data_IF_817485856518
#
_entry.id   IF_817485856518
#
_cell.length_a   1.000
_cell.length_b   1.000
_cell.length_c   1.000
_cell.angle_alpha   90.00
_cell.angle_beta   90.00
_cell.angle_gamma   90.00
#
_symmetry.space_group_name_H-M   'P 1'
#
loop_
_entity.id
_entity.type
_entity.pdbx_description
1 polymer ?
#
# COMPACT_ATOMS: atom_id res chain seq x y z
N UNK A 1 52.85 55.49 7.85
CA UNK A 1 53.56 54.67 9.20
C UNK A 1 52.98 53.76 8.51
N UNK A 2 53.64 52.54 8.03
CA UNK A 2 53.09 51.24 7.61
C UNK A 2 53.61 50.43 8.73
N UNK A 3 52.20 49.69 8.98
CA UNK A 3 52.76 48.42 10.58
C UNK A 3 52.30 47.05 10.10
N UNK A 4 53.57 46.31 9.84
CA UNK A 4 53.72 44.72 8.98
C UNK A 4 53.47 44.24 10.61
N UNK A 5 52.29 43.08 10.79
CA UNK A 5 51.68 42.25 11.49
C UNK A 5 52.40 40.98 10.77
N UNK A 6 53.54 40.73 11.55
CA UNK A 6 53.96 38.99 11.47
C UNK A 6 53.48 38.11 11.63
N UNK A 7 53.00 36.93 10.84
CA UNK A 7 52.25 35.58 11.40
C UNK A 7 53.12 34.96 12.26
N UNK A 8 52.31 34.28 13.24
CA UNK A 8 52.91 33.48 14.10
C UNK A 8 53.26 32.04 13.37
N UNK A 9 54.23 31.64 13.56
CA UNK A 9 54.43 29.74 13.35
C UNK A 9 53.99 29.22 14.51
N UNK A 10 52.73 28.35 13.74
CA UNK A 10 52.39 27.46 14.68
C UNK A 10 52.81 25.77 14.24
N UNK A 11 53.62 25.25 15.54
CA UNK A 11 54.69 24.22 14.76
C UNK A 11 53.85 22.84 15.20
N UNK A 12 54.29 22.10 14.04
CA UNK A 12 53.64 20.80 13.36
C UNK A 12 53.53 20.04 14.20
N UNK A 13 54.23 20.05 16.04
CA UNK A 13 54.04 18.81 16.53
C UNK A 13 52.87 18.16 17.55
N UNK A 14 51.51 19.42 17.53
CA UNK A 14 50.36 19.14 18.08
C UNK A 14 50.15 18.10 17.15
N UNK A 15 50.31 18.16 15.88
CA UNK A 15 48.49 17.20 14.90
C UNK A 15 49.25 16.16 14.91
N UNK A 16 50.63 15.37 15.22
CA UNK A 16 50.92 14.19 14.92
C UNK A 16 50.93 13.42 16.24
N UNK A 17 50.57 13.85 17.25
CA UNK A 17 49.95 13.50 18.30
C UNK A 17 48.60 13.21 18.45
N UNK A 18 47.56 14.03 18.17
CA UNK A 18 46.39 13.65 17.77
C UNK A 18 46.15 12.61 17.20
N UNK A 19 46.59 12.37 16.01
CA UNK A 19 46.11 11.05 14.56
C UNK A 19 47.11 9.91 15.27
N UNK A 20 47.70 9.78 16.23
CA UNK A 20 48.55 8.52 16.67
C UNK A 20 47.70 8.48 17.66
N UNK A 21 46.93 9.47 18.99
CA UNK A 21 46.35 8.88 19.82
C UNK A 21 44.30 8.17 19.31
N UNK A 22 44.46 8.32 18.13
CA UNK A 22 43.18 7.98 17.70
C UNK A 22 43.14 7.03 16.92
N UNK A 23 44.62 6.49 16.58
CA UNK A 23 44.82 5.80 15.44
C UNK A 23 45.05 4.27 16.51
N UNK A 24 45.82 4.56 17.73
CA UNK A 24 45.85 3.66 18.74
C UNK A 24 44.39 3.29 19.05
N UNK A 25 43.45 4.27 19.42
CA UNK A 25 41.88 4.07 19.98
C UNK A 25 41.38 2.85 19.58
N UNK A 26 41.46 2.53 17.96
CA UNK A 26 40.39 2.18 16.68
C UNK A 26 41.29 0.65 16.74
N UNK A 27 43.09 0.24 17.06
CA UNK A 27 43.36 -1.00 17.23
C UNK A 27 43.01 -1.58 18.84
N UNK A 28 42.09 -1.51 20.00
CA UNK A 28 42.59 -1.91 20.75
C UNK A 28 41.18 -2.44 21.24
N UNK A 29 39.67 -2.44 19.99
CA UNK A 29 38.86 -3.19 20.20
C UNK A 29 38.97 -4.31 19.15
N UNK A 30 39.52 -4.80 19.40
CA UNK A 30 39.21 -6.05 18.89
C UNK A 30 38.11 -6.58 19.22
N UNK A 31 36.83 -7.19 18.10
CA UNK A 31 35.82 -7.82 17.81
C UNK A 31 36.65 -9.29 18.03
N UNK A 32 35.68 -10.11 18.81
CA UNK A 32 35.71 -11.85 19.30
C UNK A 32 36.10 -12.44 17.74
N UNK A 33 36.94 -12.85 17.50
CA UNK A 33 37.63 -13.45 15.89
C UNK A 33 35.84 -14.36 15.86
N UNK A 34 35.46 -13.87 14.55
CA UNK A 34 34.19 -14.68 14.53
C UNK A 34 35.16 -16.01 13.60
N UNK A 35 35.36 -16.88 14.08
CA UNK A 35 35.98 -18.23 14.01
C UNK A 35 35.76 -18.29 12.12
N UNK A 36 36.59 -17.92 11.12
CA UNK A 36 36.80 -18.90 10.16
C UNK A 36 37.14 -19.91 9.96
N UNK A 37 35.83 -20.48 10.13
CA UNK A 37 35.92 -22.28 9.65
C UNK A 37 37.12 -22.59 8.90
N UNK A 38 37.76 -22.76 8.81
CA UNK A 38 39.25 -22.90 7.42
C UNK A 38 38.27 -24.56 6.93
N UNK A 39 38.00 -24.06 5.43
CA UNK A 39 37.59 -25.16 4.35
C UNK A 39 38.65 -26.05 4.20
N UNK A 40 38.19 -27.46 4.80
CA UNK A 40 39.28 -28.64 4.58
C UNK A 40 38.25 -29.75 4.39
N UNK A 41 38.10 -30.16 3.30
CA UNK A 41 37.39 -31.53 3.30
C UNK A 41 35.86 -31.98 3.05
N UNK A 42 35.75 -32.51 2.11
CA UNK A 42 34.27 -32.87 1.66
C UNK A 42 33.30 -32.55 1.61
N UNK A 43 32.63 -32.06 0.29
CA UNK A 43 30.94 -31.91 0.76
C UNK A 43 30.00 -32.59 1.33
N UNK A 44 29.89 -32.45 2.82
CA UNK A 44 28.96 -32.81 3.12
C UNK A 44 27.41 -32.15 3.05
N UNK A 45 26.70 -32.97 2.06
CA UNK A 45 25.00 -32.48 1.64
C UNK A 45 24.84 -32.14 2.92
N UNK A 46 24.85 -30.50 3.38
CA UNK A 46 23.89 -29.67 4.48
C UNK A 46 22.57 -30.27 4.12
N UNK A 47 22.02 -31.02 4.98
CA UNK A 47 20.62 -31.93 4.90
C UNK A 47 19.77 -30.34 5.77
N UNK A 48 18.90 -30.07 5.44
CA UNK A 48 18.28 -28.95 5.39
C UNK A 48 17.46 -29.63 6.50
N UNK A 49 17.00 -29.33 7.72
CA UNK A 49 16.65 -29.73 8.92
C UNK A 49 15.18 -28.87 8.55
N UNK A 50 13.98 -29.42 7.75
CA UNK A 50 12.61 -29.14 8.21
C UNK A 50 12.27 -29.32 8.94
N UNK A 51 12.01 -28.33 10.13
CA UNK A 51 10.94 -28.78 11.34
C UNK A 51 9.45 -28.65 11.26
N UNK A 52 9.02 -29.51 11.30
CA UNK A 52 7.37 -29.49 10.60
C UNK A 52 7.00 -29.63 12.34
N UNK A 53 6.82 -28.70 12.91
CA UNK A 53 6.21 -28.97 14.20
C UNK A 53 5.48 -26.75 14.21
N UNK A 54 4.45 -27.43 14.70
CA UNK A 54 3.10 -26.37 14.85
C UNK A 54 4.38 -24.88 16.24
N UNK A 55 3.83 -24.23 16.16
CA UNK A 55 4.16 -23.05 16.79
C UNK A 55 3.21 -23.37 18.03
N UNK A 56 4.32 -23.37 19.49
CA UNK A 56 4.08 -23.11 20.50
C UNK A 56 2.65 -22.22 21.05
N UNK A 57 2.86 -21.28 20.43
CA UNK A 57 1.95 -19.98 20.74
C UNK A 57 2.12 -19.24 19.58
N UNK A 58 0.75 -18.76 18.83
CA UNK A 58 0.10 -18.18 17.64
C UNK A 58 0.22 -16.67 18.65
N UNK A 59 0.28 -15.68 18.06
CA UNK A 59 -0.11 -14.39 18.11
C UNK A 59 -0.84 -13.67 17.01
N UNK A 60 -2.32 -13.92 17.15
CA UNK A 60 -3.26 -13.53 15.90
C UNK A 60 -4.14 -12.66 16.12
N UNK A 61 -4.99 -11.48 15.09
CA UNK A 61 -5.44 -10.82 15.49
C UNK A 61 -6.99 -10.84 14.68
N UNK A 62 -7.85 -11.74 15.46
CA UNK A 62 -8.84 -12.10 14.73
C UNK A 62 -10.23 -11.21 14.35
N UNK A 63 -9.59 -10.20 14.82
CA UNK A 63 -10.62 -8.74 14.62
C UNK A 63 -10.28 -8.24 12.82
N UNK A 64 -11.21 -8.48 11.97
CA UNK A 64 -11.32 -7.58 10.41
C UNK A 64 -10.38 -6.52 11.04
N UNK A 65 -9.67 -5.80 9.77
CA UNK A 65 -9.03 -4.51 9.83
C UNK A 65 -9.73 -4.03 7.78
N UNK A 66 -10.04 -2.93 7.95
CA UNK A 66 -10.23 -2.73 6.51
C UNK A 66 -9.38 -1.81 6.23
N UNK A 67 -9.39 -2.24 4.67
CA UNK A 67 -8.54 -1.59 3.81
C UNK A 67 -9.01 -0.70 2.84
N UNK A 68 -10.13 -1.60 2.39
CA UNK A 68 -10.55 -0.10 1.03
C UNK A 68 -12.34 -0.58 1.17
N UNK A 69 -12.97 0.60 0.41
CA UNK A 69 -14.55 0.99 0.65
C UNK A 69 -14.96 1.39 -0.60
N UNK A 70 -15.92 0.87 -1.04
CA UNK A 70 -16.98 0.95 -1.89
C UNK A 70 -18.71 0.85 -1.55
N UNK A 71 -19.51 1.83 -2.15
CA UNK A 71 -20.54 1.91 -1.55
C UNK A 71 -21.45 1.57 -2.87
N UNK A 72 -22.16 1.04 -2.60
CA UNK A 72 -23.86 1.35 -3.51
C UNK A 72 -24.48 1.61 -2.75
N UNK A 73 -24.86 3.49 -3.39
CA UNK A 73 -25.78 4.27 -3.32
C UNK A 73 -27.19 3.83 -2.63
N UNK A 74 -27.74 2.81 -3.78
CA UNK A 74 -28.84 3.04 -4.63
C UNK A 74 -29.70 1.95 -3.46
N UNK A 75 -28.74 0.88 -2.92
CA UNK A 75 -28.80 -0.27 -1.96
C UNK A 75 -29.17 0.27 -0.74
N UNK A 76 -28.00 1.44 -0.32
CA UNK A 76 -27.46 1.92 0.81
C UNK A 76 -26.52 0.61 1.73
N UNK A 77 -25.98 0.36 0.64
CA UNK A 77 -25.17 -0.87 1.19
C UNK A 77 -23.26 -0.70 1.33
N UNK A 78 -22.31 -0.78 2.15
CA UNK A 78 -21.05 -0.48 2.26
C UNK A 78 -20.80 -1.87 2.30
N UNK A 79 -19.41 -2.21 1.38
CA UNK A 79 -18.61 -3.53 0.96
C UNK A 79 -17.47 -2.54 1.49
N UNK A 80 -16.85 -3.52 2.34
CA UNK A 80 -15.24 -3.26 3.09
C UNK A 80 -14.48 -4.60 3.00
N UNK A 81 -13.25 -4.42 2.66
CA UNK A 81 -12.27 -5.09 2.01
C UNK A 81 -11.53 -5.36 3.45
N UNK A 82 -11.76 -6.20 3.76
CA UNK A 82 -10.75 -7.21 4.71
C UNK A 82 -9.37 -7.73 4.15
N UNK A 83 -8.09 -6.98 4.78
CA UNK A 83 -6.60 -7.98 4.32
C UNK A 83 -6.35 -8.88 4.80
N UNK A 84 -7.00 -8.90 6.23
CA UNK A 84 -6.04 -9.20 7.50
C UNK A 84 -5.80 -11.07 7.05
N UNK A 85 -4.81 -12.02 7.12
CA UNK A 85 -4.69 -13.01 6.85
C UNK A 85 -5.12 -14.25 8.68
N UNK A 86 -4.61 -13.55 9.35
CA UNK A 86 -5.47 -14.18 10.80
C UNK A 86 -6.72 -13.99 10.98
N UNK A 87 -7.74 -13.01 10.29
CA UNK A 87 -9.32 -13.27 10.88
C UNK A 87 -9.59 -13.70 9.64
N UNK A 88 -8.89 -14.36 8.53
CA UNK A 88 -9.53 -14.57 7.10
C UNK A 88 -9.72 -13.55 6.28
N UNK A 89 -9.03 -12.74 4.94
CA UNK A 89 -9.11 -12.20 3.99
C UNK A 89 -10.36 -12.24 3.38
N UNK A 90 -11.45 -10.79 3.47
CA UNK A 90 -12.90 -11.30 3.13
C UNK A 90 -13.76 -9.80 2.60
N UNK A 91 -14.41 -9.86 2.04
CA UNK A 91 -15.24 -8.90 1.78
C UNK A 91 -16.78 -8.72 2.98
N UNK A 92 -16.60 -7.75 3.65
CA UNK A 92 -18.12 -7.64 4.73
C UNK A 92 -18.56 -6.88 4.43
N UNK A 93 -20.22 -6.54 4.14
CA UNK A 93 -21.34 -6.06 4.10
C UNK A 93 -22.04 -5.13 4.95
N UNK A 94 -22.13 -4.17 4.88
CA UNK A 94 -22.82 -3.21 6.31
C UNK A 94 -23.99 -2.40 5.32
N UNK A 95 -25.08 -2.54 6.16
CA UNK A 95 -25.56 -0.52 5.89
C UNK A 95 -25.20 0.60 5.63
N UNK A 96 -25.01 1.54 4.74
CA UNK A 96 -24.80 2.71 4.98
C UNK A 96 -25.32 3.40 6.08
N UNK A 97 -26.64 3.30 6.36
CA UNK A 97 -27.22 4.13 7.39
C UNK A 97 -27.29 2.88 8.72
N UNK A 98 -27.24 3.54 9.33
CA UNK A 98 -27.05 2.90 11.01
C UNK A 98 -27.07 3.50 12.22
N UNK A 99 -27.58 3.65 13.42
CA UNK A 99 -27.17 4.14 14.81
C UNK A 99 -26.12 4.80 15.29
N UNK A 100 -25.17 5.21 15.36
CA UNK A 100 -24.22 5.84 16.30
C UNK A 100 -24.40 4.40 17.62
N UNK A 101 -22.93 3.53 17.32
CA UNK A 101 -22.69 2.67 18.10
C UNK A 101 -21.18 2.19 19.03
N UNK A 102 -21.33 2.45 20.28
CA UNK A 102 -19.92 1.71 20.46
C UNK A 102 -19.09 -0.21 20.06
N UNK A 103 -20.60 -0.88 19.87
CA UNK A 103 -20.41 -1.65 19.74
C UNK A 103 -19.56 -2.45 18.56
N UNK A 104 -18.80 -3.52 18.80
CA UNK A 104 -18.45 -4.74 17.26
C UNK A 104 -19.99 -4.37 16.50
N UNK A 105 -19.93 -4.17 15.39
CA UNK A 105 -20.94 -4.17 14.13
C UNK A 105 -21.09 -5.76 13.48
N UNK A 106 -22.05 -6.42 13.46
CA UNK A 106 -21.60 -7.33 12.87
C UNK A 106 -22.18 -7.06 11.28
N UNK A 107 -21.58 -8.02 9.99
CA UNK A 107 -21.88 -7.54 8.59
C UNK A 107 -23.33 -8.29 8.37
N UNK A 108 -24.07 -7.98 7.46
CA UNK A 108 -25.32 -8.22 6.84
C UNK A 108 -24.78 -9.46 5.97
N UNK A 109 -24.06 -9.39 4.77
CA UNK A 109 -23.17 -10.14 4.78
C UNK A 109 -21.71 -10.89 5.01
N UNK A 110 -21.05 -11.81 4.36
CA UNK A 110 -19.78 -11.84 4.38
C UNK A 110 -19.27 -13.02 3.30
N UNK A 111 -18.62 -12.58 2.43
CA UNK A 111 -17.81 -13.41 1.27
C UNK A 111 -16.15 -13.58 1.68
N UNK A 112 -16.29 -15.31 2.64
CA UNK A 112 -14.58 -15.42 2.90
C UNK A 112 -14.85 -17.16 2.33
N UNK A 113 -13.56 -17.29 2.82
CA UNK A 113 -13.40 -19.19 2.60
C UNK A 113 -12.69 -19.39 1.32
N UNK A 114 -12.06 -20.99 1.28
CA UNK A 114 -11.19 -21.30 0.80
C UNK A 114 -11.18 -20.81 -1.31
N UNK A 115 -12.96 -20.96 -1.18
CA UNK A 115 -13.26 -21.37 -2.74
C UNK A 115 -13.27 -19.89 -3.21
N UNK A 116 -13.65 -18.62 -2.51
CA UNK A 116 -13.01 -17.37 -2.52
C UNK A 116 -12.20 -17.00 -3.75
N UNK A 117 -11.01 -17.62 -3.26
CA UNK A 117 -9.77 -17.09 -3.87
C UNK A 117 -9.89 -15.52 -3.38
N UNK A 118 -9.86 -15.22 -2.42
CA UNK A 118 -9.43 -13.74 -1.75
C UNK A 118 -8.77 -14.12 -0.78
N UNK A 119 -7.55 -13.38 -1.18
CA UNK A 119 -6.32 -13.10 -0.49
C UNK A 119 -6.18 -12.00 0.11
N UNK A 120 -4.96 -11.32 0.50
CA UNK A 120 -4.80 -10.00 1.03
C UNK A 120 -5.78 -8.76 0.24
N UNK A 121 -6.97 -8.45 0.35
CA UNK A 121 -7.82 -7.77 -0.54
C UNK A 121 -7.19 -6.45 -0.20
N UNK A 122 -6.55 -5.62 -1.80
CA UNK A 122 -6.07 -4.30 -1.47
C UNK A 122 -7.04 -3.48 -1.88
N UNK A 123 -8.50 -3.60 -3.04
CA UNK A 123 -9.20 -2.70 -3.45
C UNK A 123 -10.58 -3.45 -3.87
N UNK A 124 -11.86 -2.63 -3.63
CA UNK A 124 -12.58 -3.01 -4.27
C UNK A 124 -12.90 -1.88 -5.20
N UNK A 125 -14.36 -2.74 -6.49
CA UNK A 125 -15.08 -1.64 -7.57
C UNK A 125 -16.31 -2.47 -7.32
N UNK A 126 -17.22 -1.27 -7.35
CA UNK A 126 -18.49 -2.11 -7.72
C UNK A 126 -19.11 -1.30 -9.30
N UNK A 127 -20.11 -2.75 -9.96
CA UNK A 127 -21.01 -2.16 -11.07
C UNK A 127 -22.30 -2.81 -10.26
N UNK A 128 -22.76 -1.52 -10.01
CA UNK A 128 -24.09 -1.55 -9.56
C UNK A 128 -25.24 -2.11 -10.81
N UNK A 129 -25.21 -1.47 -11.72
CA UNK A 129 -25.94 -1.32 -12.85
C UNK A 129 -25.82 -2.99 -13.75
N UNK A 130 -24.77 -3.73 -13.22
CA UNK A 130 -24.60 -5.01 -13.44
C UNK A 130 -24.34 -6.49 -12.29
N UNK A 131 -24.88 -5.76 -11.57
CA UNK A 131 -24.81 -6.18 -10.44
C UNK A 131 -23.36 -7.30 -9.70
N UNK A 132 -22.06 -6.63 -10.23
CA UNK A 132 -20.94 -7.13 -10.23
C UNK A 132 -19.97 -6.09 -9.44
N UNK A 133 -19.09 -7.16 -8.55
CA UNK A 133 -18.18 -6.47 -7.47
C UNK A 133 -16.74 -7.18 -7.53
N UNK A 134 -15.76 -6.18 -8.33
CA UNK A 134 -14.59 -6.35 -8.51
C UNK A 134 -13.45 -6.24 -7.26
N UNK A 135 -12.84 -7.77 -6.77
CA UNK A 135 -11.46 -7.68 -5.85
C UNK A 135 -10.33 -7.25 -6.75
N UNK A 136 -9.65 -7.04 -6.01
CA UNK A 136 -7.99 -7.48 -6.28
C UNK A 136 -7.02 -7.86 -5.56
N UNK A 137 -6.19 -8.58 -5.40
CA UNK A 137 -5.49 -9.31 -3.95
C UNK A 137 -4.01 -8.76 -4.37
N UNK A 138 -3.11 -8.13 -3.23
CA UNK A 138 -1.72 -8.03 -3.46
C UNK A 138 -0.74 -9.14 -3.20
N UNK A 139 -1.41 -10.39 -2.19
CA UNK A 139 -1.01 -11.85 -2.58
C UNK A 139 -0.91 -12.38 -3.24
N UNK A 140 -2.21 -12.81 -4.18
CA UNK A 140 -2.25 -14.04 -5.06
C UNK A 140 -1.63 -13.02 -6.42
N UNK A 141 -2.42 -11.76 -6.83
CA UNK A 141 -2.07 -11.34 -8.12
C UNK A 141 -3.13 -11.73 -8.74
N UNK A 142 -4.44 -11.88 -8.03
CA UNK A 142 -5.70 -11.94 -9.08
C UNK A 142 -6.80 -10.59 -8.83
N UNK A 143 -7.23 -10.98 -9.89
CA UNK A 143 -8.70 -9.98 -10.11
C UNK A 143 -9.90 -10.88 -10.37
N UNK A 144 -10.63 -10.71 -9.14
CA UNK A 144 -11.75 -11.70 -8.63
C UNK A 144 -13.16 -11.03 -8.96
N UNK A 145 -14.21 -11.45 -9.62
CA UNK A 145 -15.41 -10.53 -9.97
C UNK A 145 -16.49 -11.40 -9.25
N UNK A 146 -17.28 -11.30 -8.14
CA UNK A 146 -18.30 -11.66 -7.75
C UNK A 146 -19.60 -11.00 -7.86
N UNK A 147 -20.78 -11.79 -7.72
CA UNK A 147 -21.97 -10.95 -7.39
C UNK A 147 -21.64 -10.27 -6.25
N UNK A 148 -22.59 -9.26 -6.23
CA UNK A 148 -22.91 -7.61 -5.25
C UNK A 148 -23.80 -8.57 -4.45
N UNK A 149 -24.43 -9.58 -4.71
CA UNK A 149 -25.16 -10.21 -3.56
C UNK A 149 -24.52 -11.70 -3.00
N UNK A 150 -23.41 -11.95 -3.45
CA UNK A 150 -22.26 -12.85 -2.81
C UNK A 150 -22.44 -12.88 -1.27
N UNK A 151 -22.33 -13.88 -0.56
CA UNK A 151 -22.54 -14.71 0.94
C UNK A 151 -21.72 -16.01 1.14
N UNK A 152 -20.81 -15.83 2.40
CA UNK A 152 -20.35 -17.42 2.74
C UNK A 152 -19.14 -17.46 1.97
N UNK A 153 -18.80 -18.69 1.55
CA UNK A 153 -17.42 -19.23 0.95
C UNK A 153 -18.14 -19.94 -0.40
N UNK A 154 -18.10 -18.54 -1.55
CA UNK A 154 -18.63 -18.88 -2.92
C UNK A 154 -17.52 -18.94 -4.17
N UNK A 155 -17.12 -19.40 -4.98
CA UNK A 155 -16.53 -18.62 -5.75
C UNK A 155 -16.55 -17.72 -6.89
N UNK A 156 -15.64 -17.00 -7.49
CA UNK A 156 -15.97 -16.28 -8.49
C UNK A 156 -16.45 -16.03 -9.93
N UNK A 157 -17.45 -15.74 -9.90
CA UNK A 157 -17.92 -15.79 -11.32
C UNK A 157 -17.01 -15.52 -12.42
N UNK A 158 -16.11 -14.52 -11.92
CA UNK A 158 -14.13 -14.33 -13.24
C UNK A 158 -13.73 -14.30 -12.42
N UNK A 159 -12.48 -14.47 -13.01
CA UNK A 159 -11.42 -14.30 -12.69
C UNK A 159 -10.05 -14.35 -13.62
N UNK A 160 -9.59 -13.29 -12.84
CA UNK A 160 -7.92 -13.15 -14.15
C UNK A 160 -7.30 -13.37 -13.08
N UNK A 161 -6.26 -14.39 -13.33
CA UNK A 161 -4.88 -14.77 -12.20
C UNK A 161 -3.89 -14.96 -13.11
N UNK A 162 -2.71 -15.33 -11.99
CA UNK A 162 -1.41 -15.53 -13.13
C UNK A 162 -0.91 -14.65 -14.09
N UNK A 163 -1.44 -13.60 -14.39
CA UNK A 163 -1.22 -12.78 -15.82
C UNK A 163 -0.70 -10.94 -15.03
N UNK A 164 -1.66 -10.95 -13.35
CA UNK A 164 -1.49 -9.67 -12.97
C UNK A 164 -0.16 -10.32 -12.00
N UNK A 165 0.80 -8.92 -12.02
CA UNK A 165 1.98 -9.52 -11.06
C UNK A 165 1.28 -9.27 -9.47
N UNK A 166 1.92 -9.93 -8.26
CA UNK A 166 1.55 -9.76 -6.72
C UNK A 166 1.80 -7.98 -6.90
N UNK A 167 1.53 -7.78 -5.13
CA UNK A 167 1.70 -6.69 -4.88
C UNK A 167 0.38 -5.92 -5.72
N UNK A 168 -0.59 -5.70 -6.20
CA UNK A 168 -1.45 -4.99 -6.53
C UNK A 168 -2.59 -4.35 -5.53
N UNK A 169 -2.43 -2.78 -5.72
CA UNK A 169 -3.01 -2.21 -4.25
C UNK A 169 -4.23 -1.14 -4.90
N UNK A 170 -4.77 -1.33 -5.83
CA UNK A 170 -5.85 -0.59 -6.34
C UNK A 170 -6.50 -0.95 -7.59
N UNK A 171 -7.98 -0.66 -7.48
CA UNK A 171 -8.89 -0.52 -8.97
C UNK A 171 -9.60 -0.12 -8.87
N UNK A 172 -10.26 0.29 -10.22
CA UNK A 172 -10.97 1.50 -10.47
C UNK A 172 -11.95 0.54 -11.86
N UNK A 173 -13.14 0.98 -11.33
CA UNK A 173 -14.07 0.56 -12.58
C UNK A 173 -14.38 2.37 -13.23
N UNK A 174 -14.01 2.39 -14.71
CA UNK A 174 -14.53 3.24 -15.42
C UNK A 174 -15.97 2.52 -16.26
N UNK A 175 -16.93 2.68 -15.79
CA UNK A 175 -17.81 2.40 -15.58
C UNK A 175 -18.52 2.87 -17.07
N UNK A 176 -18.42 4.27 -17.89
CA UNK A 176 -18.64 4.75 -18.98
C UNK A 176 -18.26 4.45 -19.99
N UNK A 177 -16.65 3.56 -19.87
CA UNK A 177 -16.05 3.33 -21.12
C UNK A 177 -15.71 1.46 -20.80
N UNK A 178 -16.64 0.69 -19.89
CA UNK A 178 -16.33 -0.56 -19.46
C UNK A 178 -14.97 -1.11 -19.21
N UNK A 179 -14.07 -0.41 -18.40
CA UNK A 179 -12.75 -0.19 -18.43
C UNK A 179 -12.45 -0.51 -16.91
N UNK A 180 -11.75 -1.31 -16.47
CA UNK A 180 -11.30 -1.83 -15.39
C UNK A 180 -9.32 -1.54 -15.18
N UNK A 181 -9.33 -0.64 -13.86
CA UNK A 181 -7.85 -0.03 -13.95
C UNK A 181 -7.08 -0.47 -12.93
N UNK A 182 -5.71 -0.80 -12.88
CA UNK A 182 -5.27 -2.00 -11.91
C UNK A 182 -3.86 -1.20 -11.78
N UNK A 183 -3.93 -0.71 -10.41
CA UNK A 183 -2.04 -0.13 -10.17
C UNK A 183 -1.38 -1.32 -9.68
N UNK A 184 0.05 -1.92 -9.54
CA UNK A 184 0.84 -2.75 -9.46
C UNK A 184 2.09 -1.71 -8.83
N UNK A 185 2.22 -2.09 -6.91
CA UNK A 185 3.36 -1.07 -6.23
C UNK A 185 4.52 -1.04 -7.14
N UNK A 186 5.26 -2.45 -6.60
CA UNK A 186 6.71 -3.08 -6.86
C UNK A 186 7.46 -3.09 -8.30
N UNK A 187 6.24 -3.06 -8.97
CA UNK A 187 6.78 -2.71 -10.55
C UNK A 187 6.24 -1.52 -11.18
N UNK A 188 5.80 -0.46 -10.30
CA UNK A 188 5.09 0.56 -11.32
C UNK A 188 4.37 0.77 -12.02
N UNK A 189 3.60 0.11 -12.09
CA UNK A 189 2.30 0.03 -13.15
C UNK A 189 1.11 0.02 -12.94
N UNK A 190 0.15 0.68 -14.30
CA UNK A 190 -1.19 0.51 -14.47
C UNK A 190 -1.40 -0.38 -15.29
N UNK A 191 -2.54 -1.68 -15.31
CA UNK A 191 -2.94 -1.94 -16.20
C UNK A 191 -4.05 -2.10 -16.41
N UNK A 192 -4.60 -1.62 -18.18
CA UNK A 192 -6.08 -1.42 -17.99
C UNK A 192 -7.26 -2.97 -18.86
N UNK A 193 -7.59 -3.08 -18.03
CA UNK A 193 -8.56 -4.28 -19.12
C UNK A 193 -10.11 -3.98 -19.14
N UNK A 194 -10.66 -4.95 -20.26
CA UNK A 194 -12.12 -4.60 -20.12
C UNK A 194 -12.42 -5.38 -19.07
N UNK A 195 -13.64 -5.27 -18.66
CA UNK A 195 -14.81 -5.38 -17.85
C UNK A 195 -14.97 -6.38 -17.55
N UNK A 196 -15.33 -6.79 -19.11
CA UNK A 196 -15.90 -8.29 -19.32
C UNK A 196 -14.76 -9.32 -19.65
N UNK A 197 -13.60 -9.36 -19.08
CA UNK A 197 -12.23 -9.87 -19.23
C UNK A 197 -12.49 -11.51 -19.24
N UNK A 198 -11.69 -11.80 -19.61
CA UNK A 198 -11.74 -13.74 -19.11
C UNK A 198 -10.74 -14.01 -18.57
N UNK A 199 -10.28 -15.23 -18.36
CA UNK A 199 -9.29 -15.26 -17.50
C UNK A 199 -7.68 -15.34 -18.11
N UNK A 200 -7.78 -15.24 -19.16
CA UNK A 200 -6.11 -14.95 -19.98
C UNK A 200 -5.88 -13.49 -21.24
N UNK A 201 -7.01 -13.16 -20.62
CA UNK A 201 -7.18 -11.90 -21.60
C UNK A 201 -5.85 -10.75 -21.09
N UNK A 202 -5.27 -10.40 -22.28
CA UNK A 202 -4.11 -9.21 -22.18
C UNK A 202 -4.85 -8.03 -21.94
N UNK A 203 -3.98 -7.18 -20.93
CA UNK A 203 -4.35 -5.59 -20.57
C UNK A 203 -4.48 -5.30 -21.78
N UNK A 204 -5.50 -4.02 -22.52
CA UNK A 204 -5.63 -3.28 -23.55
C UNK A 204 -4.79 -2.32 -23.56
N UNK A 205 -4.42 -2.07 -21.81
CA UNK A 205 -3.11 -0.75 -22.03
C UNK A 205 -2.23 -1.15 -20.82
N UNK A 206 -0.92 -0.55 -21.24
CA UNK A 206 -0.29 -0.89 -19.63
C UNK A 206 0.34 0.50 -19.70
N UNK A 207 0.47 1.25 -18.56
CA UNK A 207 1.45 2.40 -18.34
C UNK A 207 2.53 1.88 -17.47
N UNK A 208 3.57 2.13 -17.97
CA UNK A 208 4.99 1.66 -17.20
C UNK A 208 6.10 2.47 -17.83
N UNK A 209 7.32 2.70 -16.82
CA UNK A 209 8.44 3.01 -17.59
C UNK A 209 8.75 4.34 -16.83
N UNK A 210 10.11 4.59 -16.73
CA UNK A 210 11.02 5.66 -16.50
C UNK A 210 10.53 7.08 -16.57
N UNK A 211 9.74 7.08 -17.31
CA UNK A 211 8.90 8.61 -17.84
C UNK A 211 7.85 8.82 -17.08
N UNK A 212 7.30 7.82 -16.59
CA UNK A 212 6.02 8.01 -15.84
C UNK A 212 5.96 8.22 -14.60
N UNK A 213 6.75 8.54 -13.86
CA UNK A 213 7.02 8.91 -12.45
C UNK A 213 6.71 8.06 -11.99
N UNK A 214 5.71 6.99 -11.79
CA UNK A 214 5.21 5.76 -10.87
C UNK A 214 5.88 5.06 -10.08
N UNK A 215 5.88 5.46 -8.47
CA UNK A 215 7.04 5.32 -7.81
C UNK A 215 5.96 4.87 -6.86
N UNK A 216 5.72 3.39 -6.39
CA UNK A 216 4.77 2.56 -5.52
C UNK A 216 3.22 3.08 -6.03
N UNK A 217 2.76 2.79 -6.36
CA UNK A 217 1.55 3.35 -7.24
C UNK A 217 0.40 2.59 -6.09
N UNK A 218 -0.23 3.25 -5.68
CA UNK A 218 -1.27 2.61 -4.59
C UNK A 218 -2.84 2.59 -5.32
N UNK A 219 -3.63 3.95 -4.52
CA UNK A 219 -4.79 4.24 -5.22
C UNK A 219 -5.27 4.74 -6.90
N UNK A 220 -6.16 4.36 -7.34
CA UNK A 220 -6.22 4.70 -8.50
C UNK A 220 -7.97 5.61 -8.72
N UNK A 221 -8.02 6.26 -9.14
CA UNK A 221 -9.03 7.13 -9.66
C UNK A 221 -9.13 7.72 -10.95
N UNK A 222 -10.31 7.60 -12.19
CA UNK A 222 -10.42 7.96 -13.24
C UNK A 222 -11.83 9.00 -13.06
N UNK A 223 -11.56 9.68 -13.74
CA UNK A 223 -12.27 11.00 -14.22
C UNK A 223 -13.10 10.96 -15.47
N UNK A 224 -13.81 10.37 -15.68
CA UNK A 224 -14.76 9.44 -17.21
C UNK A 224 -14.59 11.33 -18.57
N UNK A 225 -15.24 12.28 -17.44
CA UNK A 225 -15.48 13.50 -17.90
C UNK A 225 -14.29 13.99 -18.69
N UNK A 226 -13.45 14.44 -17.57
CA UNK A 226 -11.85 14.65 -17.77
C UNK A 226 -10.77 14.37 -18.71
N UNK A 227 -11.31 12.65 -18.53
CA UNK A 227 -10.32 12.01 -19.52
C UNK A 227 -8.99 11.76 -18.87
N UNK A 228 -9.41 11.31 -17.34
CA UNK A 228 -8.01 11.28 -16.52
C UNK A 228 -7.88 10.17 -15.81
N UNK A 229 -6.86 10.28 -15.82
CA UNK A 229 -6.55 9.06 -14.32
C UNK A 229 -5.85 9.40 -13.17
N UNK A 230 -5.57 9.48 -12.07
CA UNK A 230 -5.22 10.23 -10.70
C UNK A 230 -4.83 8.95 -10.27
N UNK A 231 -3.54 9.03 -9.93
CA UNK A 231 -2.85 7.91 -9.17
C UNK A 231 -2.07 8.17 -8.12
N UNK A 232 -1.98 8.46 -6.60
CA UNK A 232 -0.94 8.16 -5.42
C UNK A 232 -0.29 6.92 -5.70
N UNK A 233 0.93 7.78 -5.00
CA UNK A 233 2.33 7.32 -5.29
C UNK A 233 3.09 7.08 -3.57
N UNK A 234 3.26 6.11 -2.87
CA UNK A 234 4.00 6.20 -1.70
C UNK A 234 5.39 6.61 -1.73
N UNK A 235 5.97 6.89 -3.09
CA UNK A 235 7.41 7.29 -3.49
C UNK A 235 7.95 5.77 -3.35
N UNK A 236 9.76 5.92 -3.53
CA UNK A 236 10.84 4.91 -3.79
C UNK A 236 11.06 4.62 -2.58
N UNK A 237 10.93 3.61 -1.87
CA UNK A 237 11.97 2.71 -1.00
C UNK A 237 12.07 1.38 -1.93
N UNK A 238 12.13 2.08 -3.40
CA UNK A 238 12.44 0.34 -4.14
C UNK A 238 13.52 -0.06 -4.50
N UNK A 239 13.34 -1.15 -4.89
CA UNK A 239 14.01 -2.24 -5.95
C UNK A 239 14.99 -1.25 -7.32
N UNK A 240 16.12 -1.58 -7.28
CA UNK A 240 16.87 -0.90 -8.48
C UNK A 240 17.34 -2.11 -9.52
N UNK A 241 16.61 -1.68 -10.81
CA UNK A 241 17.08 -2.64 -11.50
C UNK A 241 18.43 -2.25 -12.17
N UNK A 242 19.07 -3.22 -12.02
CA UNK A 242 20.54 -3.48 -12.71
C UNK A 242 20.30 -3.62 -14.06
N UNK A 243 21.52 -2.83 -15.13
CA UNK A 243 21.30 -2.85 -16.62
C UNK A 243 20.74 -4.16 -17.27
N UNK A 244 21.47 -5.55 -16.41
CA UNK A 244 20.90 -6.84 -16.72
C UNK A 244 19.83 -7.95 -16.22
N UNK A 245 18.82 -7.14 -16.01
CA UNK A 245 17.23 -7.04 -15.59
C UNK A 245 17.33 -8.04 -13.93
N UNK A 246 18.50 -7.76 -13.14
CA UNK A 246 18.53 -8.20 -11.91
C UNK A 246 17.46 -7.13 -10.88
N UNK A 247 16.75 -7.42 -10.23
CA UNK A 247 16.24 -6.64 -9.29
C UNK A 247 17.02 -6.16 -8.42
N UNK A 248 17.75 -5.73 -7.89
CA UNK A 248 18.14 -5.03 -6.76
C UNK A 248 17.41 -3.94 -5.83
N UNK A 249 16.80 -4.47 -4.43
CA UNK A 249 16.62 -3.73 -3.52
C UNK A 249 17.35 -3.22 -1.93
N UNK A 250 16.60 -2.49 -1.12
CA UNK A 250 17.42 -2.38 0.16
C UNK A 250 17.39 -3.81 0.64
N UNK A 251 16.40 -4.98 0.50
CA UNK A 251 15.87 -5.89 0.91
C UNK A 251 16.88 -7.42 0.37
N UNK A 252 17.47 -6.76 -0.58
CA UNK A 252 18.02 -7.99 -1.75
C UNK A 252 16.85 -8.51 -2.72
N UNK A 253 15.50 -8.26 -2.36
CA UNK A 253 14.44 -9.08 -2.86
C UNK A 253 14.90 -9.61 -4.04
N UNK A 254 15.64 -10.57 -4.17
CA UNK A 254 15.18 -11.58 -5.63
C UNK A 254 14.21 -11.58 -6.12
N UNK A 255 14.03 -12.00 -7.83
CA UNK A 255 12.65 -12.30 -8.43
C UNK A 255 11.96 -13.01 -7.59
N UNK A 256 12.18 -14.41 -6.84
CA UNK A 256 11.79 -15.06 -6.40
C UNK A 256 11.05 -14.58 -5.52
N UNK A 257 11.97 -13.96 -4.69
CA UNK A 257 11.02 -13.19 -2.97
C UNK A 257 9.83 -12.50 -3.63
N UNK A 258 10.09 -12.09 -4.89
CA UNK A 258 8.65 -11.10 -5.35
C UNK A 258 7.28 -11.75 -5.63
N UNK A 259 7.69 -13.64 -5.46
CA UNK A 259 6.76 -14.41 -6.01
C UNK A 259 6.11 -14.12 -7.28
N UNK A 260 7.43 -13.57 -8.71
CA UNK A 260 7.16 -13.31 -9.84
C UNK A 260 7.00 -14.06 -10.80
N UNK A 261 7.55 -15.75 -10.41
CA UNK A 261 7.68 -17.26 -11.18
C UNK A 261 6.20 -17.18 -11.65
N UNK A 262 5.80 -16.31 -12.18
CA UNK A 262 4.95 -17.21 -13.27
C UNK A 262 5.62 -18.04 -14.83
N UNK A 263 5.61 -18.98 -14.13
CA UNK A 263 6.55 -20.09 -15.42
C UNK A 263 6.55 -19.51 -16.68
N UNK A 264 7.16 -19.48 -17.48
CA UNK A 264 7.22 -18.69 -18.89
C UNK A 264 7.28 -17.15 -18.91
N UNK A 265 7.37 -16.30 -18.09
CA UNK A 265 6.70 -15.02 -17.93
C UNK A 265 7.99 -14.10 -17.10
N UNK A 266 8.49 -13.70 -17.89
CA UNK A 266 9.72 -12.35 -17.59
C UNK A 266 9.13 -11.39 -16.97
N UNK A 267 8.36 -10.86 -16.61
CA UNK A 267 7.97 -9.11 -16.93
C UNK A 267 8.87 -8.38 -16.41
N UNK A 268 9.39 -7.44 -17.65
CA UNK A 268 10.07 -6.18 -17.81
C UNK A 268 10.21 -5.39 -16.70
N UNK A 269 10.56 -5.73 -15.33
CA UNK A 269 10.66 -4.28 -14.28
C UNK A 269 11.21 -2.63 -15.14
N UNK A 270 10.67 -2.24 -15.19
CA UNK A 270 11.47 -0.86 -15.89
C UNK A 270 12.31 -0.87 -15.12
N UNK A 271 13.52 0.07 -16.21
CA UNK A 271 14.82 0.42 -15.75
C UNK A 271 14.37 1.41 -14.39
N UNK A 272 15.34 1.02 -13.02
CA UNK A 272 15.52 1.93 -12.02
C UNK A 272 16.08 3.45 -12.33
N UNK A 273 15.77 4.69 -12.10
CA UNK A 273 16.03 5.77 -12.17
C UNK A 273 17.22 6.22 -11.84
N UNK A 274 17.49 5.41 -10.52
CA UNK A 274 18.18 5.73 -9.32
C UNK A 274 18.07 7.40 -8.58
N UNK A 275 16.73 8.06 -8.62
CA UNK A 275 16.30 9.04 -7.91
C UNK A 275 15.48 8.45 -6.90
N UNK A 276 15.66 9.58 -6.12
CA UNK A 276 14.53 9.28 -5.02
C UNK A 276 13.28 10.11 -5.19
N UNK A 277 12.22 9.38 -5.17
CA UNK A 277 10.85 10.13 -5.86
C UNK A 277 10.19 9.73 -4.65
N UNK A 278 9.99 11.23 -3.80
CA UNK A 278 9.12 11.21 -2.92
C UNK A 278 7.98 11.28 -3.07
N UNK A 279 6.67 11.10 -1.95
CA UNK A 279 4.93 10.66 -2.41
C UNK A 279 4.70 11.79 -3.35
N UNK A 280 3.75 11.12 -4.30
CA UNK A 280 3.16 11.82 -4.68
C UNK A 280 1.40 11.59 -5.74
N UNK A 281 0.91 12.85 -6.03
CA UNK A 281 -0.41 12.09 -7.15
C UNK A 281 0.34 12.54 -8.40
N UNK A 282 0.35 11.53 -9.29
CA UNK A 282 0.79 11.77 -10.89
C UNK A 282 -0.65 11.29 -11.70
N UNK A 283 -0.67 11.97 -12.66
CA UNK A 283 -2.40 12.12 -13.25
C UNK A 283 -1.78 12.14 -14.74
N UNK A 284 -2.35 11.31 -15.75
CA UNK A 284 -2.28 10.60 -17.15
C UNK A 284 -3.92 11.12 -17.62
N UNK A 285 -3.53 10.85 -19.25
CA UNK A 285 -4.86 10.52 -19.92
C UNK A 285 -4.95 9.50 -19.69
N UNK A 286 -6.55 9.20 -19.70
CA UNK A 286 -7.27 8.15 -19.55
C UNK A 286 -6.86 7.43 -20.63
N UNK A 287 -6.21 7.55 -21.43
CA UNK A 287 -6.14 6.77 -23.12
C UNK A 287 -4.54 6.55 -23.07
N UNK A 288 -3.66 6.97 -21.98
CA UNK A 288 -2.35 6.44 -21.82
C UNK A 288 -2.06 5.31 -21.72
N UNK A 289 -0.62 4.98 -22.67
CA UNK A 289 -0.69 3.82 -22.98
C UNK A 289 1.83 3.74 -23.24
N UNK A 290 2.16 2.39 -22.67
CA UNK A 290 3.30 2.49 -23.10
C UNK A 290 4.28 3.69 -21.74
N UNK A 291 4.95 4.08 -22.12
CA UNK A 291 6.08 5.10 -21.12
C UNK A 291 5.55 6.69 -21.20
N UNK A 292 4.29 7.26 -20.84
CA UNK A 292 4.15 8.01 -20.65
C UNK A 292 4.89 8.99 -19.70
N UNK A 293 4.89 10.64 -20.31
CA UNK A 293 5.30 11.42 -19.01
C UNK A 293 3.60 11.90 -18.42
N UNK A 294 3.51 12.36 -16.82
CA UNK A 294 2.42 12.52 -16.53
C UNK A 294 1.63 13.84 -17.04
N UNK A 295 0.88 14.36 -17.01
CA UNK A 295 -0.06 16.12 -17.54
C UNK A 295 0.42 16.47 -16.67
N UNK A 296 0.51 16.12 -15.31
CA UNK A 296 0.37 17.13 -13.92
C UNK A 296 0.89 15.70 -12.97
N UNK A 297 1.86 16.82 -12.31
CA UNK A 297 2.19 15.98 -10.61
C UNK A 297 1.63 17.05 -9.49
N UNK A 298 1.19 16.04 -8.68
CA UNK A 298 1.13 16.94 -7.17
C UNK A 298 2.21 16.04 -6.42
N UNK A 299 3.49 17.15 -5.99
CA UNK A 299 4.60 16.91 -5.08
C UNK A 299 5.53 17.93 -4.27
N UNK A 300 5.46 17.28 -3.41
CA UNK A 300 6.41 18.51 -3.01
C UNK A 300 6.37 19.04 -1.27
N UNK A 301 6.97 19.87 -0.39
CA UNK A 301 6.51 19.53 1.13
C UNK A 301 5.33 20.30 1.59
N UNK A 302 5.00 21.27 0.71
CA UNK A 302 3.38 22.15 1.06
C UNK A 302 2.03 21.11 0.73
N UNK A 303 2.37 20.09 -0.22
CA UNK A 303 1.01 19.04 -0.25
C UNK A 303 0.64 18.13 0.93
N UNK A 304 1.79 18.00 2.17
CA UNK A 304 1.99 17.52 3.21
C UNK A 304 1.39 15.86 2.95
N UNK A 305 1.67 15.36 1.41
CA UNK A 305 1.60 13.81 1.04
C UNK A 305 2.63 13.01 1.75
N UNK A 306 2.08 11.97 2.91
CA UNK A 306 2.97 11.00 3.27
C UNK A 306 2.33 9.67 3.65
N UNK A 307 2.49 8.73 2.48
CA UNK A 307 2.51 7.26 2.13
C UNK A 307 0.51 7.57 1.23
N UNK A 308 0.17 8.43 0.56
CA UNK A 308 -0.65 9.09 0.18
C UNK A 308 -1.33 7.51 -0.24
N UNK A 309 -2.38 6.56 0.36
CA UNK A 309 -2.85 5.33 -0.33
C UNK A 309 -4.34 5.33 -1.21
N UNK A 310 -5.40 5.42 -0.35
CA UNK A 310 -6.99 5.79 -1.46
C UNK A 310 -6.75 6.70 -1.75
N UNK A 311 -7.61 7.37 -3.09
CA UNK A 311 -7.82 7.98 -3.95
C UNK A 311 -9.38 8.00 -4.16
N UNK A 312 -10.06 9.15 -4.25
CA UNK A 312 -10.94 9.34 -4.97
C UNK A 312 -11.57 10.98 -5.27
N UNK A 313 -12.60 11.15 -6.15
CA UNK A 313 -13.04 12.51 -6.40
C UNK A 313 -14.31 12.66 -5.98
N UNK A 314 -14.62 14.05 -4.86
CA UNK A 314 -15.97 14.67 -4.61
C UNK A 314 -16.64 14.99 -6.22
N UNK A 315 -17.98 13.78 -6.11
CA UNK A 315 -18.68 14.68 -7.32
C UNK A 315 -19.46 16.30 -7.37
N UNK A 316 -19.50 16.61 -6.21
CA UNK A 316 -19.93 17.70 -6.23
C UNK A 316 -19.33 19.38 -6.37
N UNK A 317 -18.07 18.94 -5.43
CA UNK A 317 -16.97 19.97 -5.17
C UNK A 317 -16.13 19.79 -6.47
N UNK A 318 -15.32 18.77 -7.18
CA UNK A 318 -14.74 18.10 -7.64
C UNK A 318 -13.26 18.01 -7.08
N UNK A 319 -13.58 17.92 -5.80
CA UNK A 319 -12.22 17.84 -5.21
C UNK A 319 -11.31 16.35 -5.10
N UNK A 320 -10.22 16.58 -5.49
CA UNK A 320 -9.22 15.05 -5.13
C UNK A 320 -9.70 14.63 -3.74
N UNK A 321 -9.80 13.65 -2.80
CA UNK A 321 -9.74 13.10 -2.10
C UNK A 321 -8.99 12.38 -1.60
N UNK A 322 -8.02 12.18 -0.52
CA UNK A 322 -6.51 11.38 -0.15
C UNK A 322 -6.54 10.98 0.76
N UNK A 323 -6.71 9.61 1.08
CA UNK A 323 -5.85 8.98 2.07
C UNK A 323 -4.66 9.15 2.34
N UNK A 324 -4.41 9.63 3.07
CA UNK A 324 -2.83 10.26 3.93
C UNK A 324 -2.12 9.45 4.79
N UNK A 325 -2.17 8.03 4.34
CA UNK A 325 -1.84 6.77 5.93
C UNK A 325 -0.95 7.78 6.87
N UNK A 326 0.12 7.74 6.51
CA UNK A 326 1.60 8.18 7.01
C UNK A 326 1.49 9.14 7.79
N UNK A 327 0.37 9.81 8.23
CA UNK A 327 0.28 11.14 9.19
C UNK A 327 -1.07 11.33 9.58
N UNK A 328 -1.87 9.84 9.52
CA UNK A 328 -3.27 10.13 9.74
C UNK A 328 -4.27 10.92 9.46
N UNK A 329 -4.32 11.02 8.35
CA UNK A 329 -4.89 12.75 7.62
C UNK A 329 -5.90 12.36 6.27
N UNK A 330 -6.68 12.86 6.59
CA UNK A 330 -7.58 12.94 4.70
C UNK A 330 -7.07 14.50 4.44
N UNK A 331 -6.24 14.45 2.94
CA UNK A 331 -6.01 15.60 2.33
C UNK A 331 -7.13 15.49 0.83
N UNK A 332 -7.70 17.07 1.01
CA UNK A 332 -8.41 17.53 -0.06
C UNK A 332 -7.37 18.30 -1.17
N UNK A 333 -7.65 18.41 -2.33
CA UNK A 333 -6.73 19.25 -3.37
C UNK A 333 -8.17 19.62 -4.53
N UNK A 334 -7.88 20.90 -5.25
CA UNK A 334 -8.73 21.34 -6.17
C UNK A 334 -8.46 20.18 -7.52
N UNK A 335 -9.27 20.02 -7.95
CA UNK A 335 -9.09 19.08 -9.20
C UNK A 335 -7.98 19.24 -10.26
N UNK A 336 -7.65 20.74 -10.45
CA UNK A 336 -6.76 21.18 -11.49
C UNK A 336 -5.15 20.99 -10.44
N UNK A 337 -5.11 20.50 -9.35
CA UNK A 337 -3.88 20.45 -8.51
C UNK A 337 -2.78 20.49 -9.45
N UNK A 338 -1.27 21.00 -9.78
CA UNK A 338 -0.47 20.76 -9.84
C UNK A 338 0.89 21.35 -9.16
N UNK A 339 2.07 20.13 -9.00
CA UNK A 339 3.36 20.96 -8.37
C UNK A 339 2.79 20.91 -6.91
N UNK A 340 4.03 21.99 -6.14
CA UNK A 340 3.96 21.74 -4.50
C UNK A 340 3.10 22.87 -4.13
N UNK A 341 1.75 22.01 -3.97
CA UNK A 341 0.76 23.15 -3.93
C UNK A 341 0.04 22.74 -2.55
N UNK A 342 -0.32 23.26 -1.20
CA UNK A 342 -1.49 22.92 -0.22
C UNK A 342 -2.66 22.10 -0.46
N UNK A 343 -2.73 21.46 0.13
CA UNK A 343 -4.06 20.85 0.22
C UNK A 343 -5.25 21.64 0.49
N UNK A 344 -6.16 22.00 -0.51
CA UNK A 344 -7.74 23.32 0.13
C UNK A 344 -8.26 22.93 1.18
N UNK A 345 -8.56 22.05 1.95
CA UNK A 345 -8.84 21.66 3.50
C UNK A 345 -8.03 20.12 4.04
N UNK A 346 -7.74 19.94 5.16
CA UNK A 346 -7.34 18.57 5.69
C UNK A 346 -8.45 18.37 7.26
N UNK A 347 -8.24 16.89 7.21
CA UNK A 347 -9.28 16.58 8.51
C UNK A 347 -8.12 15.52 8.70
N UNK A 348 -7.50 16.39 9.81
CA UNK A 348 -7.02 15.77 11.14
C UNK A 348 -7.24 16.02 12.32
N UNK A 349 -6.26 14.87 13.25
CA UNK A 349 -6.17 15.15 14.67
C UNK A 349 -6.85 13.88 15.51
N UNK A 350 -6.77 14.10 17.18
CA UNK A 350 -7.09 13.33 17.58
C UNK A 350 -8.81 12.80 18.01
N UNK A 351 -9.56 13.92 17.55
CA UNK A 351 -11.26 13.84 17.04
C UNK A 351 -11.69 12.99 16.40
N UNK A 352 -10.68 12.90 15.29
CA UNK A 352 -11.26 12.46 13.79
C UNK A 352 -11.49 10.72 14.29
N UNK A 353 -10.34 10.09 15.18
CA UNK A 353 -10.31 8.72 15.58
C UNK A 353 -9.47 8.13 14.44
N UNK A 354 -9.21 8.49 13.66
CA UNK A 354 -8.31 7.95 12.15
C UNK A 354 -6.86 7.44 12.65
N UNK A 355 -6.50 6.33 12.15
CA UNK A 355 -5.12 5.54 12.57
C UNK A 355 -5.09 4.89 11.14
N UNK A 356 -3.94 5.10 10.65
CA UNK A 356 -3.71 4.97 9.36
C UNK A 356 -4.91 4.48 8.14
N UNK A 357 -5.07 5.84 7.32
CA UNK A 357 -6.48 5.83 6.76
C UNK A 357 -5.76 5.54 5.29
N UNK A 358 -6.45 4.31 4.71
CA UNK A 358 -6.07 3.60 3.56
C UNK A 358 -7.17 3.60 2.80
N UNK A 359 -8.47 3.91 2.61
CA UNK A 359 -9.63 3.88 2.16
C UNK A 359 -10.28 4.61 2.10
N UNK A 360 -11.04 5.63 0.77
CA UNK A 360 -11.91 6.75 0.80
C UNK A 360 -12.57 6.70 0.11
N UNK A 361 -13.88 6.82 0.35
CA UNK A 361 -15.57 7.02 -0.54
C UNK A 361 -16.16 7.73 -0.60
N UNK A 362 -17.16 8.66 -1.52
CA UNK A 362 -17.95 9.51 -1.21
C UNK A 362 -19.24 9.04 -1.46
N UNK A 363 -20.05 8.69 -0.44
CA UNK A 363 -21.45 8.57 -0.63
C UNK A 363 -22.49 9.98 -0.85
N UNK A 364 -22.66 10.15 -2.03
CA UNK A 364 -23.56 11.58 -2.67
C UNK A 364 -24.79 11.29 -2.02
N UNK A 365 -25.29 10.31 -2.22
CA UNK A 365 -26.67 10.03 -1.90
C UNK A 365 -27.04 10.71 -0.30
N UNK A 366 -26.30 10.67 0.28
CA UNK A 366 -26.21 11.05 1.89
C UNK A 366 -25.32 12.35 2.23
N UNK A 367 -24.64 12.47 1.54
CA UNK A 367 -23.79 13.91 1.67
C UNK A 367 -22.61 13.62 2.04
N UNK A 368 -21.64 11.92 2.32
CA UNK A 368 -20.80 11.90 3.30
C UNK A 368 -19.55 11.12 2.67
N UNK A 369 -18.82 11.70 3.42
CA UNK A 369 -17.12 11.02 3.24
C UNK A 369 -16.85 9.62 4.05
N UNK A 370 -16.69 8.41 3.53
CA UNK A 370 -16.32 7.35 4.73
C UNK A 370 -14.63 6.83 4.36
N UNK A 371 -14.37 6.57 4.87
CA UNK A 371 -13.08 6.40 5.26
C UNK A 371 -12.85 4.74 6.30
N UNK A 372 -12.12 4.50 5.40
CA UNK A 372 -11.49 2.88 6.30
C UNK A 372 -10.32 3.05 6.60
N UNK A 373 -10.07 3.13 8.12
CA UNK A 373 -8.91 2.90 8.94
C UNK A 373 -8.54 2.16 9.83
N UNK A 374 -7.25 1.66 8.77
CA UNK A 374 -6.34 0.38 8.78
C UNK A 374 -6.02 -0.06 10.38
N UNK A 375 -5.07 0.91 11.05
CA UNK A 375 -4.49 0.84 12.29
C UNK A 375 -5.31 0.52 13.55
N UNK A 376 -6.59 0.75 13.15
CA UNK A 376 -7.52 0.60 14.82
C UNK A 376 -9.04 0.07 14.54
N UNK A 377 -9.00 -0.64 13.73
CA UNK A 377 -10.01 -1.38 13.17
C UNK A 377 -11.56 -0.85 12.86
N UNK A 378 -11.50 0.30 12.42
CA UNK A 378 -12.76 1.27 12.09
C UNK A 378 -13.22 1.66 10.79
N UNK A 379 -14.05 1.65 10.15
CA UNK A 379 -14.44 2.65 9.31
C UNK A 379 -15.60 3.70 9.55
N UNK A 380 -14.61 4.75 9.61
CA UNK A 380 -15.39 6.39 9.83
C UNK A 380 -16.44 6.87 8.86
N UNK A 381 -17.53 7.71 9.24
CA UNK A 381 -18.15 8.58 8.38
C UNK A 381 -18.13 9.87 8.80
N UNK A 382 -17.75 10.67 8.42
CA UNK A 382 -17.70 12.20 8.04
C UNK A 382 -18.91 13.04 6.92
N UNK A 383 -19.60 13.79 7.15
CA UNK A 383 -19.73 14.95 6.54
C UNK A 383 -19.09 15.12 4.93
N UNK A 384 -19.31 15.29 4.13
CA UNK A 384 -18.81 15.45 2.56
C UNK A 384 -17.75 16.39 2.87
N UNK A 385 -18.41 17.74 3.19
CA UNK A 385 -17.60 19.13 3.07
C UNK A 385 -16.54 19.02 4.71
N UNK A 386 -16.37 18.02 5.22
CA UNK A 386 -15.35 17.68 7.13
C UNK A 386 -14.38 18.61 6.53
N UNK A 387 -13.85 19.28 7.75
CA UNK A 387 -12.22 19.56 8.00
C UNK A 387 -11.88 20.03 9.06
N UNK A 388 -10.53 19.91 9.40
CA UNK A 388 -10.32 20.34 10.75
C UNK A 388 -10.05 18.94 11.68
N UNK A 389 -10.24 19.15 13.03
CA UNK A 389 -10.08 18.03 13.79
C UNK A 389 -11.47 18.15 14.38
N UNK A 390 -11.91 17.32 13.91
CA UNK A 390 -13.82 16.98 14.49
C UNK A 390 -14.12 15.59 14.46
N UNK A 391 -14.88 14.98 15.14
CA UNK A 391 -15.50 13.33 15.32
C UNK A 391 -15.88 13.04 14.67
N UNK A 392 -15.92 12.06 14.15
CA UNK A 392 -17.06 11.36 12.80
C UNK A 392 -18.59 11.10 13.60
N UNK A 393 -19.37 10.72 12.30
CA UNK A 393 -21.01 11.00 12.07
C UNK A 393 -21.33 9.95 13.02
N UNK A 394 -20.87 8.65 12.23
CA UNK A 394 -20.52 7.39 13.06
C UNK A 394 -19.57 6.53 12.81
N UNK A 395 -19.19 5.25 13.07
CA UNK A 395 -17.94 4.26 12.82
C UNK A 395 -18.45 3.02 13.30
N UNK A 396 -17.72 2.25 11.88
CA UNK A 396 -18.35 1.07 11.96
C UNK A 396 -17.03 0.08 12.99
N UNK A 397 -17.15 -0.44 13.68
CA UNK A 397 -15.87 -0.89 14.81
C UNK A 397 -16.20 -2.56 14.80
N UNK A 398 -14.84 -3.33 14.14
CA UNK A 398 -15.08 -4.62 14.13
C UNK A 398 -14.07 -5.41 15.57
N UNK A 399 -13.29 -4.19 16.13
CA UNK A 399 -12.59 -4.70 17.47
C UNK A 399 -13.05 -4.05 18.33
N UNK A 400 -12.71 -4.45 20.16
CA UNK A 400 -13.02 -3.31 21.16
C UNK A 400 -12.00 -2.23 20.88
N UNK A 401 -12.79 -1.16 21.41
CA UNK A 401 -11.31 0.25 21.71
C UNK A 401 -10.22 -0.25 22.29
N UNK A 402 -9.45 0.80 21.53
CA UNK A 402 -7.84 0.32 22.02
C UNK A 402 -7.72 -1.55 21.80
N UNK A 403 -8.41 -2.21 20.82
CA UNK A 403 -7.43 -3.41 20.78
C UNK A 403 -6.25 -3.30 19.92
N UNK A 404 -5.32 -3.94 20.38
CA UNK A 404 -4.05 -3.67 19.40
C UNK A 404 -3.93 -4.51 18.45
N UNK A 405 -3.33 -3.87 17.30
CA UNK A 405 -3.64 -4.37 16.28
C UNK A 405 -2.27 -5.23 16.24
N UNK A 406 -2.32 -6.61 15.79
CA UNK A 406 -1.15 -7.28 15.89
C UNK A 406 -0.56 -7.18 14.74
N UNK A 407 0.05 -5.95 13.92
CA UNK A 407 0.42 -6.15 12.73
C UNK A 407 1.75 -6.82 12.69
N UNK A 408 1.43 -8.19 12.44
CA UNK A 408 2.37 -8.97 11.90
C UNK A 408 3.00 -8.83 10.10
N UNK A 409 3.92 -8.13 10.00
CA UNK A 409 4.13 -8.02 8.41
C UNK A 409 5.03 -9.61 8.08
N UNK A 410 5.72 -9.57 6.94
CA UNK A 410 6.99 -10.57 6.24
C UNK A 410 7.67 -11.10 7.71
N UNK A 411 8.49 -12.46 7.69
CA UNK A 411 9.14 -12.59 8.45
C UNK A 411 10.05 -11.90 8.09
N UNK A 412 10.45 -11.28 9.14
CA UNK A 412 12.23 -9.57 8.52
C UNK A 412 12.86 -9.88 9.87
N UNK A 413 12.41 -10.79 10.46
CA UNK A 413 13.53 -10.65 11.86
C UNK A 413 13.10 -12.10 12.60
N UNK A 414 13.97 -12.62 13.29
CA UNK A 414 14.14 -13.45 14.28
C UNK A 414 14.61 -13.17 15.99
N UNK A 415 13.75 -13.17 16.50
CA UNK A 415 14.29 -13.19 18.10
C UNK A 415 14.37 -14.56 18.86
N UNK A 416 15.11 -14.23 20.03
CA UNK A 416 15.62 -15.26 21.14
C UNK A 416 15.30 -15.30 21.81
N UNK A 417 13.85 -15.23 23.28
CA UNK A 417 14.03 -15.22 24.43
C UNK A 417 14.72 -16.22 25.27
N UNK A 418 15.73 -16.07 25.39
CA UNK A 418 16.53 -16.87 26.15
C UNK A 418 16.35 -17.17 27.74
N UNK A 419 14.91 -16.27 27.99
CA UNK A 419 14.01 -16.67 29.47
C UNK A 419 13.51 -17.86 29.77
N UNK A 420 12.43 -18.12 28.21
CA UNK A 420 11.67 -18.59 27.91
C UNK A 420 12.11 -19.56 27.06
N UNK A 421 13.32 -19.78 26.27
CA UNK A 421 13.43 -20.44 25.75
C UNK A 421 13.25 -21.02 24.36
N UNK A 422 12.59 -19.42 23.68
CA UNK A 422 11.62 -19.54 23.24
C UNK A 422 12.40 -18.60 21.60
N UNK A 423 12.14 -19.12 20.19
CA UNK A 423 12.33 -18.63 18.80
C UNK A 423 10.85 -17.79 19.12
N UNK A 424 10.80 -16.64 18.84
CA UNK A 424 10.05 -15.60 18.18
C UNK A 424 10.18 -15.11 16.72
N UNK A 425 9.20 -15.93 16.14
CA UNK A 425 9.31 -15.87 13.80
C UNK A 425 7.58 -14.45 14.15
N UNK A 426 8.48 -13.17 13.56
CA UNK A 426 6.67 -12.98 13.37
C UNK A 426 6.59 -13.47 11.88
N UNK A 427 5.18 -13.59 11.55
CA UNK A 427 4.60 -13.63 10.00
C UNK A 427 4.10 -13.08 9.27
#
# INVERSE_FOLDING_TARGET
MVGRLVPSRIRPIAVAAILLATAVWIQTRQWPDVAHAQQGGAASARRTLVLDRPPVRLLSDPNPVFRAVAIDTEKGEVFMANDKESSGASILVYPTQFAPTDRIMEPRRRIAGPNTDIGMVCGIALSPQHGEMYTISGETGTLNVFSMQANGDVPPARQLGGIIPRANAGVYLDAAHDELFITTEHVNRIAVYRRTFQEKDEPLRIIQGPSTGLADPHGIYVDSEANEIYVTNHGNWRATVTGEGEVRGPDSLTRTSLGYNVPGRVLPLGPSTGKFLPASITVYSRTANGDPAPVRVIQGPRTQLDQPDGITQDPVSGEIVIANTGNDSILFFARNAAGDVPPVRVLQGAATKLKGPVGVSIDRGHNELWVASWDNHIAAVFPRTVQGNVAPLRIIRTAPENAPLASMGRIGAVAYDAKRDEILVPN
#
